data_IF_449268020788
#
_entry.id   IF_449268020788
#
_cell.length_a   1.000
_cell.length_b   1.000
_cell.length_c   1.000
_cell.angle_alpha   90.00
_cell.angle_beta   90.00
_cell.angle_gamma   90.00
#
_symmetry.space_group_name_H-M   'P 1'
#
loop_
_entity.id
_entity.type
_entity.pdbx_description
1 polymer ?
#
# COMPACT_ATOMS: atom_id res chain seq x y z
N UNK A 1 -21.83 16.76 -12.27
CA UNK A 1 -22.26 15.67 -12.91
C UNK A 1 -21.44 14.62 -12.34
N UNK A 2 -21.35 13.97 -11.31
CA UNK A 2 -19.78 12.90 -11.45
C UNK A 2 -19.86 11.89 -12.36
N UNK A 3 -19.27 12.38 -12.92
CA UNK A 3 -18.76 10.82 -13.72
C UNK A 3 -18.83 9.54 -13.17
N UNK A 4 -20.34 8.70 -13.49
CA UNK A 4 -19.97 7.09 -12.99
C UNK A 4 -18.80 6.47 -13.04
N UNK A 5 -17.89 5.83 -12.05
CA UNK A 5 -16.72 5.12 -12.70
C UNK A 5 -16.93 3.79 -12.20
N UNK A 6 -17.14 2.69 -12.77
CA UNK A 6 -17.34 1.23 -12.04
C UNK A 6 -15.98 1.01 -11.81
N UNK A 7 -16.42 0.31 -10.68
CA UNK A 7 -15.45 -0.29 -9.46
C UNK A 7 -14.49 -1.21 -10.54
N UNK A 8 -13.09 -1.42 -10.10
CA UNK A 8 -11.78 -2.55 -10.92
C UNK A 8 -12.70 -3.21 -10.18
N UNK A 9 -11.99 -4.54 -11.60
CA UNK A 9 -12.49 -5.39 -11.04
C UNK A 9 -11.03 -5.69 -9.98
N UNK A 10 -11.08 -7.02 -9.06
CA UNK A 10 -10.51 -7.62 -7.71
C UNK A 10 -9.43 -7.99 -8.49
N UNK A 11 -8.36 -7.62 -8.24
CA UNK A 11 -6.81 -8.23 -8.59
C UNK A 11 -6.71 -9.72 -8.12
N UNK A 12 -5.67 -10.20 -8.42
CA UNK A 12 -5.47 -11.86 -8.18
C UNK A 12 -4.80 -11.47 -5.98
N UNK A 13 -5.44 -12.57 -5.87
CA UNK A 13 -5.45 -12.80 -4.08
C UNK A 13 -3.53 -13.55 -4.48
N UNK A 14 -3.12 -14.22 -5.36
CA UNK A 14 -1.94 -14.56 -5.26
C UNK A 14 -0.84 -13.73 -4.94
N UNK A 15 0.08 -14.01 -4.64
CA UNK A 15 1.47 -13.36 -4.33
C UNK A 15 2.34 -14.38 -3.81
N UNK A 16 3.91 -13.54 -4.32
CA UNK A 16 4.87 -14.34 -3.54
C UNK A 16 5.36 -14.14 -1.92
N UNK A 17 5.96 -15.25 -1.41
CA UNK A 17 6.72 -14.86 -0.11
C UNK A 17 7.46 -13.23 -0.07
N UNK A 18 8.54 -12.68 -0.68
CA UNK A 18 8.78 -11.48 -1.06
C UNK A 18 7.75 -10.38 -0.79
N UNK A 19 6.69 -10.47 -1.64
CA UNK A 19 5.92 -10.13 -2.56
C UNK A 19 5.20 -9.74 -0.83
N UNK A 20 4.86 -10.50 -0.32
CA UNK A 20 4.06 -10.09 0.63
C UNK A 20 4.94 -9.45 1.96
N UNK A 21 6.08 -9.93 2.16
CA UNK A 21 6.81 -9.55 3.34
C UNK A 21 6.86 -7.47 2.92
N UNK A 22 7.48 -7.60 1.65
CA UNK A 22 7.87 -6.32 1.37
C UNK A 22 6.07 -5.36 1.44
N UNK A 23 4.90 -6.07 1.60
CA UNK A 23 4.02 -5.23 1.85
C UNK A 23 3.32 -4.79 3.17
N UNK A 24 4.16 -5.79 4.04
CA UNK A 24 4.08 -5.76 5.54
C UNK A 24 4.56 -4.93 6.00
N UNK A 25 6.21 -4.80 5.40
CA UNK A 25 7.47 -4.01 5.96
C UNK A 25 6.86 -2.55 5.78
N UNK A 26 6.05 -1.92 4.54
CA UNK A 26 5.61 -0.90 3.72
C UNK A 26 4.74 -0.76 4.99
N UNK A 27 3.34 -1.53 5.37
CA UNK A 27 2.31 -1.30 5.83
C UNK A 27 3.08 -0.83 7.73
N UNK A 28 4.31 -1.65 8.49
CA UNK A 28 4.48 -1.23 9.62
C UNK A 28 5.36 0.39 8.80
N UNK A 29 6.22 0.37 8.62
CA UNK A 29 6.92 1.76 8.15
C UNK A 29 6.16 3.09 7.82
N UNK A 30 4.54 2.71 7.11
CA UNK A 30 3.78 3.52 7.28
C UNK A 30 3.40 4.15 8.55
N UNK A 31 2.35 2.72 8.99
CA UNK A 31 1.88 3.14 10.52
C UNK A 31 2.83 3.65 11.78
N UNK A 32 4.20 2.76 11.61
CA UNK A 32 4.78 3.05 13.12
C UNK A 32 5.48 4.40 13.43
N UNK A 33 6.19 4.41 11.67
CA UNK A 33 7.58 5.47 11.91
C UNK A 33 6.76 6.54 11.24
N UNK A 34 5.95 6.37 9.33
CA UNK A 34 5.67 8.19 8.93
C UNK A 34 4.69 8.21 9.53
N UNK A 35 3.58 7.91 10.04
CA UNK A 35 2.32 8.80 9.87
C UNK A 35 2.27 9.03 11.48
N UNK A 36 3.08 8.72 12.89
CA UNK A 36 3.48 9.66 14.05
C UNK A 36 4.39 10.73 13.97
N UNK A 37 5.43 10.97 12.77
CA UNK A 37 6.32 11.91 12.45
C UNK A 37 5.25 13.34 11.95
N UNK A 38 4.57 12.85 10.51
CA UNK A 38 3.81 13.46 9.83
C UNK A 38 2.46 14.22 11.05
N UNK A 39 2.51 13.35 11.88
CA UNK A 39 1.18 13.38 12.99
C UNK A 39 1.66 15.01 13.99
N UNK A 40 3.02 14.41 14.66
CA UNK A 40 3.85 15.49 14.92
C UNK A 40 4.29 17.18 14.41
N UNK A 41 4.68 16.63 13.02
CA UNK A 41 5.12 17.77 12.43
C UNK A 41 3.32 18.39 12.02
N UNK A 42 2.77 17.98 11.99
CA UNK A 42 1.59 18.64 11.64
C UNK A 42 0.98 19.79 13.03
N UNK A 43 0.92 19.01 14.04
CA UNK A 43 0.49 19.45 15.56
C UNK A 43 1.50 21.06 15.53
N UNK A 44 2.91 20.61 15.10
CA UNK A 44 4.27 21.67 15.18
C UNK A 44 3.19 23.05 14.35
N UNK A 45 3.31 22.22 13.36
CA UNK A 45 3.04 23.59 12.26
C UNK A 45 1.20 24.19 12.80
N UNK A 46 0.12 23.65 13.61
CA UNK A 46 -0.48 24.14 13.53
C UNK A 46 -0.57 24.88 15.08
N UNK A 47 0.37 24.92 15.89
CA UNK A 47 1.29 25.93 16.29
C UNK A 47 1.83 26.78 16.24
N UNK A 48 2.29 27.16 15.52
CA UNK A 48 2.89 28.32 14.96
C UNK A 48 2.13 29.75 14.10
N UNK A 49 0.91 29.20 14.32
CA UNK A 49 0.48 30.16 13.39
C UNK A 49 -1.04 30.57 12.70
N UNK A 50 -1.49 30.97 11.62
CA UNK A 50 -2.51 30.71 10.76
C UNK A 50 -2.45 29.61 9.85
N UNK A 51 -3.44 28.91 10.14
CA UNK A 51 -3.46 27.17 9.53
C UNK A 51 -4.11 27.47 7.98
N UNK A 52 -4.54 28.76 7.95
CA UNK A 52 -4.87 28.67 5.86
C UNK A 52 -3.57 29.14 5.16
N UNK A 53 -2.54 29.67 5.37
CA UNK A 53 -1.55 30.18 5.06
C UNK A 53 -0.31 29.35 5.20
N UNK A 54 -0.30 28.21 6.06
CA UNK A 54 0.78 27.38 6.81
C UNK A 54 0.90 26.66 5.51
N UNK A 55 1.94 26.76 4.82
CA UNK A 55 2.10 25.87 3.32
C UNK A 55 2.55 24.18 4.06
N UNK A 56 3.37 24.09 5.44
CA UNK A 56 3.46 22.66 6.16
C UNK A 56 2.37 22.12 6.94
N UNK A 57 1.45 23.21 7.43
CA UNK A 57 0.32 22.53 7.65
C UNK A 57 -0.69 22.03 6.60
N UNK A 58 -0.59 22.12 5.57
CA UNK A 58 -1.40 21.72 4.64
C UNK A 58 -1.01 20.78 3.68
N UNK A 59 0.48 21.11 3.67
CA UNK A 59 1.02 19.58 2.96
C UNK A 59 1.00 18.28 4.14
N UNK A 60 1.21 18.26 5.07
CA UNK A 60 1.27 17.54 6.10
C UNK A 60 -0.09 16.94 6.33
N UNK A 61 -0.88 17.39 6.21
CA UNK A 61 -2.45 17.10 5.92
C UNK A 61 -2.79 16.05 5.09
N UNK A 62 -2.10 16.74 3.49
CA UNK A 62 -2.81 15.69 2.64
C UNK A 62 -1.40 14.27 2.45
N UNK A 63 -0.49 14.55 3.43
CA UNK A 63 0.16 13.47 3.55
C UNK A 63 -0.37 12.91 4.56
N UNK A 64 -0.80 12.72 5.58
CA UNK A 64 -1.45 12.16 6.76
C UNK A 64 -2.77 11.50 5.77
N UNK A 65 -3.39 12.17 5.01
CA UNK A 65 -4.50 11.36 3.95
C UNK A 65 -4.18 10.16 2.95
N UNK A 66 -2.97 10.75 2.68
CA UNK A 66 -1.95 9.30 1.91
C UNK A 66 -1.75 8.21 2.80
N UNK A 67 -1.22 8.54 3.66
CA UNK A 67 -0.71 7.58 4.31
C UNK A 67 -1.60 6.70 4.67
N UNK A 68 -3.14 7.44 5.57
CA UNK A 68 -3.88 6.46 5.90
C UNK A 68 -4.98 5.79 4.95
N UNK A 69 -5.24 6.21 3.27
CA UNK A 69 -5.33 5.58 2.71
C UNK A 69 -4.82 4.48 2.20
N UNK A 70 -3.48 4.64 2.27
CA UNK A 70 -2.66 3.42 1.35
C UNK A 70 -2.73 2.62 2.84
N UNK A 71 -2.25 2.77 4.39
CA UNK A 71 -2.79 1.98 5.02
C UNK A 71 -3.80 0.81 5.11
N UNK A 72 -5.06 1.83 5.03
CA UNK A 72 -6.45 1.08 4.89
C UNK A 72 -6.39 0.16 3.36
N UNK A 73 -5.43 0.53 2.11
CA UNK A 73 -5.46 -0.12 1.21
C UNK A 73 -5.05 -2.02 1.14
N UNK A 74 -3.80 -1.50 2.54
CA UNK A 74 -2.57 -2.40 2.59
C UNK A 74 -3.12 -3.77 3.63
N UNK A 75 -3.65 -2.69 4.73
CA UNK A 75 -4.70 -3.95 5.74
C UNK A 75 -5.58 -4.34 5.00
N UNK A 76 -6.38 -4.44 4.06
CA UNK A 76 -7.18 -5.03 3.23
C UNK A 76 -6.54 -5.89 2.25
N UNK A 77 -5.75 -5.78 1.81
CA UNK A 77 -5.07 -6.43 0.95
C UNK A 77 -4.18 -7.82 1.54
N UNK A 78 -3.24 -7.48 2.75
CA UNK A 78 -3.17 -8.37 3.23
C UNK A 78 -3.79 -9.68 3.69
N UNK A 79 -5.52 -8.99 3.96
CA UNK A 79 -6.22 -10.09 4.63
C UNK A 79 -7.09 -11.47 4.19
N UNK A 80 -6.75 -10.41 2.67
CA UNK A 80 -7.11 -11.71 1.32
C UNK A 80 -6.50 -12.21 0.55
N UNK A 81 -4.99 -11.98 1.02
CA UNK A 81 -3.96 -12.77 -0.05
C UNK A 81 -3.70 -13.80 0.46
N UNK A 82 -3.33 -14.55 -0.61
CA UNK A 82 -2.86 -16.17 -0.64
C UNK A 82 -1.34 -16.18 -0.86
N UNK A 83 -0.34 -15.95 0.57
CA UNK A 83 1.34 -16.48 -0.43
C UNK A 83 1.43 -17.49 -0.88
N UNK A 84 2.24 -18.05 -1.87
CA UNK A 84 2.69 -18.84 -3.00
C UNK A 84 3.63 -19.31 -2.79
N UNK A 85 4.30 -20.25 -2.22
CA UNK A 85 5.71 -20.42 -1.55
C UNK A 85 6.43 -21.49 -2.18
N UNK A 86 5.85 -22.46 -2.52
CA UNK A 86 5.91 -23.63 -3.18
C UNK A 86 5.92 -23.76 -4.90
N UNK A 87 6.65 -24.22 -5.68
CA UNK A 87 6.69 -24.36 -7.12
C UNK A 87 5.79 -25.14 -7.33
N UNK A 88 5.47 -25.38 -8.69
CA UNK A 88 3.84 -25.88 -9.12
C UNK A 88 4.24 -26.91 -9.01
N UNK A 89 3.60 -27.89 -8.30
CA UNK A 89 3.51 -29.78 -8.57
C UNK A 89 3.69 -30.08 -9.68
N UNK A 90 3.28 -29.70 -10.87
CA UNK A 90 3.16 -30.35 -12.52
C UNK A 90 4.16 -28.92 -13.15
N UNK A 91 5.08 -29.44 -13.28
CA UNK A 91 6.29 -28.99 -14.60
C UNK A 91 5.74 -28.85 -15.92
N UNK A 92 4.88 -29.35 -16.23
CA UNK A 92 4.14 -29.51 -17.85
C UNK A 92 2.97 -28.56 -17.82
N UNK A 93 2.53 -27.78 -17.02
CA UNK A 93 1.67 -26.21 -16.64
C UNK A 93 2.48 -25.42 -15.76
N UNK A 94 1.83 -23.91 -16.66
CA UNK A 94 2.62 -22.77 -16.19
C UNK A 94 1.57 -22.36 -14.68
N UNK A 95 1.81 -22.32 -13.63
CA UNK A 95 0.91 -21.69 -12.66
C UNK A 95 1.62 -20.20 -12.14
N UNK A 96 0.74 -19.32 -11.33
CA UNK A 96 1.33 -18.55 -10.59
C UNK A 96 2.88 -18.66 -9.83
N UNK A 97 3.62 -18.00 -10.15
CA UNK A 97 5.50 -18.13 -9.47
C UNK A 97 6.29 -18.69 -10.05
N UNK A 98 5.59 -19.43 -11.65
CA UNK A 98 6.61 -20.13 -12.79
C UNK A 98 7.38 -19.15 -12.95
N UNK A 99 8.79 -19.79 -13.12
CA UNK A 99 9.89 -19.22 -13.73
C UNK A 99 10.10 -20.06 -15.63
N UNK A 100 9.75 -19.40 -16.28
CA UNK A 100 9.89 -20.13 -17.72
C UNK A 100 10.68 -19.37 -19.09
N UNK A 101 11.32 -20.45 -19.67
CA UNK A 101 12.46 -20.13 -20.35
C UNK A 101 11.48 -20.17 -21.43
N UNK A 102 11.54 -19.08 -22.69
CA UNK A 102 11.32 -19.35 -24.00
C UNK A 102 12.39 -19.85 -24.83
N UNK A 103 12.57 -20.31 -25.80
CA UNK A 103 13.47 -20.84 -26.85
C UNK A 103 12.70 -19.84 -28.21
N UNK A 104 13.48 -19.42 -28.86
CA UNK A 104 13.30 -19.04 -30.49
C UNK A 104 13.54 -19.75 -31.45
#
# INVERSE_FOLDING_TARGET
MSRYRPPQPPSSRYITPEGADRLREELDALWRVERPQVTRAVAEAAAQGDRSENAEYTYGKRRLREIDRRVRHLRKRLEVLVVVSQPPADPERVYFGAWVTLEV
#
